data_IF_237746255846
#
_entry.id   IF_237746255846
#
_cell.length_a   1.000
_cell.length_b   1.000
_cell.length_c   1.000
_cell.angle_alpha   90.00
_cell.angle_beta   90.00
_cell.angle_gamma   90.00
#
_symmetry.space_group_name_H-M   'P 1'
#
loop_
_entity.id
_entity.type
_entity.pdbx_description
1 polymer ?
#
# COMPACT_ATOMS: atom_id res chain seq x y z
N UNK A 1 -32.53 -16.79 46.51
CA UNK A 1 -33.28 -16.59 44.89
C UNK A 1 -32.28 -16.52 44.02
N UNK A 2 -31.08 -15.55 44.08
CA UNK A 2 -30.15 -14.91 43.40
C UNK A 2 -28.79 -15.47 42.90
N UNK A 3 -28.20 -16.48 43.99
CA UNK A 3 -27.12 -17.35 43.32
C UNK A 3 -27.77 -18.62 42.24
N UNK A 4 -29.07 -19.21 42.85
CA UNK A 4 -29.52 -20.11 41.72
C UNK A 4 -29.37 -19.74 40.48
N UNK A 5 -30.30 -18.44 40.42
CA UNK A 5 -30.40 -17.66 39.54
C UNK A 5 -28.59 -17.54 38.49
N UNK A 6 -27.69 -16.80 39.10
CA UNK A 6 -26.95 -17.35 38.44
C UNK A 6 -26.16 -18.52 37.92
N UNK A 7 -26.00 -19.18 38.60
CA UNK A 7 -25.86 -20.87 38.60
C UNK A 7 -26.75 -21.31 37.32
N UNK A 8 -27.69 -21.12 37.30
CA UNK A 8 -28.29 -21.61 36.29
C UNK A 8 -28.04 -20.70 34.10
N UNK A 9 -27.82 -19.62 35.16
CA UNK A 9 -27.57 -19.08 33.79
C UNK A 9 -26.23 -19.27 32.96
N UNK A 10 -25.19 -19.52 34.71
CA UNK A 10 -24.15 -19.96 33.81
C UNK A 10 -23.85 -21.12 33.28
N UNK A 11 -24.32 -22.02 33.66
CA UNK A 11 -24.76 -23.65 32.98
C UNK A 11 -25.53 -23.82 31.71
N UNK A 12 -26.27 -22.74 31.43
CA UNK A 12 -27.22 -22.62 29.86
C UNK A 12 -25.89 -21.81 29.14
N UNK A 13 -25.17 -20.79 29.67
CA UNK A 13 -24.06 -20.63 28.61
C UNK A 13 -22.82 -21.35 27.95
N UNK A 14 -22.20 -22.19 28.92
CA UNK A 14 -21.79 -23.24 28.44
C UNK A 14 -21.54 -24.66 27.66
N UNK A 15 -23.48 -24.79 28.36
CA UNK A 15 -23.90 -25.64 27.28
C UNK A 15 -24.66 -25.31 26.26
N UNK A 16 -24.52 -24.04 25.73
CA UNK A 16 -25.03 -23.09 24.27
C UNK A 16 -23.68 -23.61 23.45
N UNK A 17 -22.42 -23.22 24.44
CA UNK A 17 -20.96 -22.79 23.75
C UNK A 17 -20.46 -24.25 23.14
N UNK A 18 -20.70 -25.60 24.30
CA UNK A 18 -19.93 -26.61 24.01
C UNK A 18 -21.32 -27.18 22.61
N UNK A 19 -22.33 -26.85 22.70
CA UNK A 19 -23.63 -27.65 21.89
C UNK A 19 -23.09 -26.58 20.67
N UNK A 20 -23.28 -25.64 20.49
CA UNK A 20 -22.82 -25.16 19.12
C UNK A 20 -21.71 -25.74 18.22
N UNK A 21 -20.70 -26.02 18.96
CA UNK A 21 -19.32 -26.89 18.08
C UNK A 21 -19.19 -28.58 17.71
N UNK A 22 -20.94 -29.08 18.16
CA UNK A 22 -21.16 -30.16 17.66
C UNK A 22 -22.03 -30.21 15.93
N UNK A 23 -22.71 -29.22 15.82
CA UNK A 23 -23.17 -28.97 14.28
C UNK A 23 -22.43 -27.98 13.40
N UNK A 24 -21.63 -27.61 13.56
CA UNK A 24 -20.61 -27.13 12.52
C UNK A 24 -19.17 -27.81 12.21
N UNK A 25 -19.85 -28.85 11.24
CA UNK A 25 -19.05 -29.83 10.65
C UNK A 25 -17.52 -29.18 10.06
N UNK A 26 -16.67 -29.63 10.09
CA UNK A 26 -15.81 -29.03 8.87
C UNK A 26 -16.18 -29.52 7.50
N UNK A 27 -16.99 -28.94 7.02
CA UNK A 27 -17.60 -28.57 5.73
C UNK A 27 -16.35 -27.43 5.51
N UNK A 28 -16.20 -27.77 3.50
CA UNK A 28 -14.71 -27.55 3.36
C UNK A 28 -15.03 -25.47 2.55
N UNK A 29 -14.14 -25.44 2.41
CA UNK A 29 -14.30 -23.53 1.54
C UNK A 29 -15.38 -23.54 0.99
N UNK A 30 -16.15 -22.68 1.06
CA UNK A 30 -17.54 -22.10 0.14
C UNK A 30 -17.14 -22.14 -1.35
N UNK A 31 -17.57 -22.41 -2.53
CA UNK A 31 -17.45 -21.43 -3.50
C UNK A 31 -17.16 -19.74 -3.58
N UNK A 32 -18.25 -19.29 -2.84
CA UNK A 32 -18.16 -18.04 -2.87
C UNK A 32 -16.99 -17.33 -2.31
N UNK A 33 -16.21 -18.10 -1.10
CA UNK A 33 -15.12 -17.77 -0.29
C UNK A 33 -13.42 -18.11 -1.44
N UNK A 34 -13.85 -18.73 -2.55
CA UNK A 34 -12.81 -19.14 -3.29
C UNK A 34 -13.09 -17.72 -4.03
N UNK A 35 -14.15 -17.66 -4.74
CA UNK A 35 -14.55 -16.29 -5.49
C UNK A 35 -14.01 -15.09 -5.14
N UNK A 36 -14.06 -15.24 -3.72
CA UNK A 36 -13.73 -13.64 -3.42
C UNK A 36 -12.30 -13.89 -3.13
N UNK A 37 -11.54 -14.79 -2.63
CA UNK A 37 -9.99 -15.10 -2.98
C UNK A 37 -9.15 -14.89 -4.22
N UNK A 38 -10.34 -15.82 -5.33
CA UNK A 38 -9.76 -15.43 -6.54
C UNK A 38 -9.67 -13.86 -7.04
N UNK A 39 -10.99 -13.31 -6.94
CA UNK A 39 -11.10 -11.87 -7.52
C UNK A 39 -9.89 -10.96 -6.21
N UNK A 40 -9.75 -11.39 -4.86
CA UNK A 40 -8.92 -10.42 -4.46
C UNK A 40 -7.48 -10.72 -4.85
N UNK A 41 -7.34 -11.93 -5.18
CA UNK A 41 -5.78 -12.92 -6.06
C UNK A 41 -5.71 -11.64 -7.33
N UNK A 42 -6.81 -11.46 -7.62
CA UNK A 42 -6.40 -11.02 -9.29
C UNK A 42 -6.31 -9.34 -9.32
N UNK A 43 -7.17 -8.39 -7.98
CA UNK A 43 -6.91 -7.37 -7.48
C UNK A 43 -4.93 -6.90 -7.39
N UNK A 44 -4.57 -7.81 -6.42
CA UNK A 44 -3.68 -7.57 -5.80
C UNK A 44 -2.76 -8.03 -7.07
N UNK A 45 -2.92 -8.82 -8.04
CA UNK A 45 -1.64 -9.11 -9.35
C UNK A 45 -1.52 -7.43 -9.60
N UNK A 46 -3.24 -7.03 -10.15
CA UNK A 46 -3.49 -5.68 -10.70
C UNK A 46 -2.38 -4.63 -9.82
N UNK A 47 -2.76 -4.17 -8.86
CA UNK A 47 -1.74 -3.61 -7.69
C UNK A 47 -0.46 -3.64 -7.64
N UNK A 48 0.01 -5.07 -8.16
CA UNK A 48 1.58 -5.26 -8.32
C UNK A 48 2.03 -4.66 -9.50
N UNK A 49 1.37 -5.38 -10.82
CA UNK A 49 1.38 -4.14 -12.02
C UNK A 49 1.41 -3.06 -11.61
N UNK A 50 0.47 -1.97 -11.24
CA UNK A 50 0.38 -0.78 -11.29
C UNK A 50 1.83 0.24 -10.30
N UNK A 51 2.09 -0.53 -9.16
CA UNK A 51 3.29 -0.61 -8.09
C UNK A 51 4.52 -0.44 -8.92
N UNK A 52 4.90 -1.93 -10.12
CA UNK A 52 6.00 -1.77 -10.47
C UNK A 52 5.82 -0.66 -12.15
N UNK A 53 4.87 0.00 -12.61
CA UNK A 53 4.66 1.22 -13.40
C UNK A 53 4.85 2.42 -12.74
N UNK A 54 4.33 2.71 -11.35
CA UNK A 54 4.98 3.78 -10.86
C UNK A 54 5.92 3.94 -10.51
N UNK A 55 6.83 3.10 -10.28
CA UNK A 55 8.39 2.48 -9.66
C UNK A 55 8.96 3.05 -10.63
N UNK A 56 8.99 2.48 -12.23
CA UNK A 56 9.50 2.83 -13.29
C UNK A 56 9.63 4.44 -13.76
N UNK A 57 8.08 4.89 -13.56
CA UNK A 57 8.17 6.31 -14.28
C UNK A 57 8.89 7.30 -12.43
N UNK A 58 8.53 6.74 -11.46
CA UNK A 58 9.29 7.43 -10.24
C UNK A 58 11.11 7.69 -10.60
N UNK A 59 11.34 6.44 -11.22
CA UNK A 59 12.80 6.22 -11.56
C UNK A 59 13.25 7.43 -12.70
N UNK A 60 12.34 7.20 -13.72
CA UNK A 60 12.74 8.23 -15.10
C UNK A 60 12.23 9.78 -14.70
N UNK A 61 11.50 10.08 -13.31
CA UNK A 61 11.41 11.50 -13.46
C UNK A 61 12.41 12.19 -12.24
N UNK A 62 12.85 11.04 -11.60
CA UNK A 62 14.33 11.47 -10.90
C UNK A 62 15.69 11.08 -11.85
N UNK A 63 15.60 10.95 -12.95
CA UNK A 63 16.52 10.97 -14.06
C UNK A 63 16.49 12.51 -14.92
N UNK A 64 15.26 12.58 -14.99
CA UNK A 64 14.88 14.32 -15.37
C UNK A 64 15.13 15.15 -14.74
N UNK A 65 14.68 15.29 -13.21
CA UNK A 65 15.19 16.43 -12.33
C UNK A 65 17.04 16.44 -12.61
N UNK A 66 17.22 15.31 -12.13
CA UNK A 66 18.91 15.28 -12.45
C UNK A 66 19.67 16.00 -13.88
N UNK A 67 18.99 15.82 -14.73
CA UNK A 67 19.49 16.39 -15.75
C UNK A 67 19.38 17.74 -16.12
N UNK A 68 17.96 18.16 -15.65
CA UNK A 68 17.61 19.71 -15.25
C UNK A 68 18.49 20.30 -14.35
N UNK A 69 18.53 19.83 -13.21
CA UNK A 69 19.22 20.71 -12.26
C UNK A 69 21.06 20.48 -13.14
N UNK A 70 21.41 19.57 -13.87
CA UNK A 70 22.81 19.93 -14.15
C UNK A 70 22.72 20.74 -15.30
N UNK A 71 21.86 21.20 -16.13
CA UNK A 71 21.40 21.99 -17.02
C UNK A 71 21.56 23.65 -16.00
N UNK A 72 20.68 23.57 -15.24
CA UNK A 72 20.76 24.63 -14.58
C UNK A 72 22.12 25.04 -13.72
N UNK A 73 23.04 24.20 -13.55
CA UNK A 73 24.04 24.58 -13.17
C UNK A 73 25.00 24.99 -14.14
N UNK A 74 25.10 24.74 -15.34
CA UNK A 74 26.06 24.80 -16.52
C UNK A 74 25.09 26.10 -16.87
N UNK A 75 24.32 26.32 -17.09
CA UNK A 75 23.59 27.83 -17.51
C UNK A 75 23.96 29.30 -16.27
N UNK A 76 24.02 28.70 -15.05
CA UNK A 76 24.45 29.71 -13.99
C UNK A 76 25.92 29.72 -14.12
N UNK A 77 26.65 29.03 -14.45
CA UNK A 77 27.95 28.92 -14.95
C UNK A 77 28.77 30.02 -16.32
N UNK A 78 27.46 29.75 -17.43
CA UNK A 78 27.77 30.57 -18.32
C UNK A 78 27.42 32.02 -18.27
N UNK A 79 26.01 32.12 -17.83
CA UNK A 79 26.07 33.69 -16.95
C UNK A 79 27.03 34.29 -16.26
N UNK A 80 27.62 33.75 -15.28
CA UNK A 80 28.60 33.96 -14.77
C UNK A 80 29.99 34.88 -15.60
N UNK A 81 30.40 33.43 -16.30
CA UNK A 81 31.57 33.47 -17.52
C UNK A 81 30.87 34.73 -18.43
N UNK A 82 29.96 34.74 -19.07
CA UNK A 82 29.74 35.95 -19.70
C UNK A 82 29.26 37.82 -19.08
N UNK A 83 28.80 37.42 -17.83
CA UNK A 83 29.37 38.98 -17.14
C UNK A 83 30.49 39.01 -16.41
N UNK A 84 31.10 38.57 -16.17
CA UNK A 84 32.99 38.58 -16.24
C UNK A 84 33.65 39.06 -17.67
N UNK A 85 33.27 38.27 -18.45
CA UNK A 85 33.53 38.74 -20.24
C UNK A 85 32.83 40.26 -20.19
N UNK A 86 31.71 40.61 -20.07
CA UNK A 86 31.06 41.96 -20.46
C UNK A 86 31.96 42.80 -19.85
N UNK A 87 32.32 42.72 -18.03
CA UNK A 87 32.98 43.45 -17.45
C UNK A 87 34.50 44.05 -17.82
N UNK A 88 34.88 42.96 -18.48
CA UNK A 88 36.49 42.93 -19.09
C UNK A 88 36.25 43.95 -20.17
N UNK A 89 35.38 44.06 -21.24
CA UNK A 89 34.85 45.14 -22.32
C UNK A 89 34.81 45.73 -21.96
N UNK A 90 34.33 46.56 -20.37
CA UNK A 90 33.95 47.70 -19.98
C UNK A 90 32.22 47.80 -20.26
N UNK A 91 31.43 47.17 -20.26
CA UNK A 91 29.66 46.89 -20.82
C UNK A 91 29.35 46.38 -19.12
#
# INVERSE_FOLDING_TARGET
>A
MTKIKRLLTTSLAVVFVAGSLSLTGCGGVSDEQMAQLNALRSEVSALGTEVNALKSEKTKLEREIAEMEAKLAQCAKDKEATKANLQKLGL
#
